data_IF_361005746853
#
_entry.id   IF_361005746853
#
_cell.length_a   1.000
_cell.length_b   1.000
_cell.length_c   1.000
_cell.angle_alpha   90.00
_cell.angle_beta   90.00
_cell.angle_gamma   90.00
#
_symmetry.space_group_name_H-M   'P 1'
#
loop_
_entity.id
_entity.type
_entity.pdbx_description
1 polymer ?
#
# COMPACT_ATOMS: atom_id res chain seq x y z
N UNK A 1 25.95 -3.95 -10.76
CA UNK A 1 24.95 -3.00 -12.14
C UNK A 1 25.66 -2.97 -13.03
N UNK A 2 25.39 -2.91 -14.09
CA UNK A 2 25.92 -2.73 -15.97
C UNK A 2 25.46 -0.79 -15.83
N UNK A 3 26.35 -0.37 -16.51
CA UNK A 3 26.34 1.11 -17.08
C UNK A 3 25.12 1.42 -17.71
N UNK A 4 24.29 0.33 -18.13
CA UNK A 4 22.80 0.59 -19.06
C UNK A 4 21.82 0.42 -17.88
N UNK A 5 22.03 -0.06 -17.05
CA UNK A 5 21.25 -0.20 -15.91
C UNK A 5 21.32 1.53 -14.79
N UNK A 6 22.65 1.48 -14.64
CA UNK A 6 22.69 2.63 -13.83
C UNK A 6 21.68 3.79 -14.83
N UNK A 7 22.18 4.14 -15.95
CA UNK A 7 21.82 4.78 -17.08
C UNK A 7 20.07 5.37 -17.01
N UNK A 8 19.37 3.52 -16.85
CA UNK A 8 17.91 3.25 -17.03
C UNK A 8 17.72 3.85 -15.58
N UNK A 9 17.85 3.64 -14.30
CA UNK A 9 17.60 4.06 -13.12
C UNK A 9 17.50 5.46 -12.80
N UNK A 10 18.46 6.74 -13.29
CA UNK A 10 18.73 7.98 -13.70
C UNK A 10 17.55 8.45 -14.66
N UNK A 11 17.10 7.81 -15.29
CA UNK A 11 16.40 8.11 -16.79
C UNK A 11 14.74 8.02 -16.29
N UNK A 12 14.57 6.52 -14.83
CA UNK A 12 13.86 6.17 -14.33
C UNK A 12 13.26 7.28 -13.26
N UNK A 13 14.31 8.45 -12.32
CA UNK A 13 13.96 8.60 -11.18
C UNK A 13 13.24 10.53 -12.24
N UNK A 14 13.78 10.56 -13.56
CA UNK A 14 13.36 11.77 -14.38
C UNK A 14 12.00 11.19 -14.82
N UNK A 15 11.96 10.29 -15.25
CA UNK A 15 10.59 9.85 -16.09
C UNK A 15 9.29 9.61 -15.56
N UNK A 16 9.32 9.42 -14.20
CA UNK A 16 8.50 9.19 -13.03
C UNK A 16 7.87 10.60 -12.63
N UNK A 17 9.32 11.50 -12.70
CA UNK A 17 8.48 12.65 -12.23
C UNK A 17 8.25 13.38 -13.09
N UNK A 18 8.20 13.06 -14.40
CA UNK A 18 7.91 13.69 -15.62
C UNK A 18 6.45 14.11 -15.43
N UNK A 19 5.67 12.57 -15.59
CA UNK A 19 4.39 11.82 -15.60
C UNK A 19 3.84 11.84 -14.61
N UNK A 20 3.96 12.94 -13.50
CA UNK A 20 3.09 13.45 -12.45
C UNK A 20 2.59 14.84 -13.14
N UNK A 21 3.75 15.49 -14.01
CA UNK A 21 3.81 16.83 -14.18
C UNK A 21 2.30 17.48 -14.96
N UNK A 22 1.83 16.60 -16.01
CA UNK A 22 0.39 16.88 -16.49
C UNK A 22 -0.41 17.18 -15.67
N UNK A 23 -0.83 16.73 -14.60
CA UNK A 23 -1.49 16.30 -13.93
C UNK A 23 -1.51 17.49 -12.00
N UNK A 24 -0.54 18.37 -12.68
CA UNK A 24 0.01 19.60 -11.95
C UNK A 24 -1.34 20.83 -12.06
N UNK A 25 -1.85 21.47 -11.15
CA UNK A 25 -2.68 22.57 -11.19
C UNK A 25 -1.51 23.34 -11.70
N UNK A 26 -0.87 24.11 -11.27
CA UNK A 26 0.19 25.10 -11.76
C UNK A 26 1.98 24.69 -11.88
N UNK A 27 2.19 24.39 -13.15
CA UNK A 27 3.73 23.62 -13.10
C UNK A 27 4.24 25.02 -12.92
N UNK A 28 4.48 26.06 -13.32
CA UNK A 28 5.78 27.31 -13.21
C UNK A 28 5.70 27.04 -11.76
N UNK A 29 5.23 26.46 -10.62
CA UNK A 29 5.15 26.49 -9.29
C UNK A 29 5.66 25.46 -8.69
N UNK A 30 6.35 24.31 -9.23
CA UNK A 30 7.17 23.02 -8.93
C UNK A 30 8.45 23.08 -8.36
N UNK A 31 8.60 22.81 -6.93
CA UNK A 31 9.48 23.28 -6.71
C UNK A 31 10.45 21.86 -6.59
N UNK A 32 11.42 22.03 -7.55
CA UNK A 32 12.26 21.01 -8.06
C UNK A 32 13.68 20.60 -6.94
N UNK A 33 13.94 21.81 -6.23
CA UNK A 33 14.62 21.10 -4.89
C UNK A 33 14.06 20.66 -4.11
N UNK A 34 12.79 20.92 -4.05
CA UNK A 34 12.15 19.82 -3.20
C UNK A 34 11.82 18.41 -3.49
N UNK A 35 11.88 18.35 -4.59
CA UNK A 35 11.55 16.83 -5.11
C UNK A 35 13.19 16.30 -5.58
N UNK A 36 14.23 16.86 -5.16
CA UNK A 36 15.58 16.47 -5.13
C UNK A 36 15.54 15.39 -3.73
N UNK A 37 15.40 16.89 -3.24
CA UNK A 37 15.72 16.22 -1.69
C UNK A 37 14.25 15.17 -1.29
N UNK A 38 13.39 15.09 -2.01
CA UNK A 38 12.70 14.23 -1.60
C UNK A 38 13.29 12.77 -1.91
N UNK A 39 13.71 12.48 -3.00
CA UNK A 39 14.31 11.64 -3.70
C UNK A 39 15.60 11.24 -3.21
N UNK A 40 16.26 11.99 -2.70
CA UNK A 40 18.09 11.82 -2.01
C UNK A 40 17.60 11.22 -0.37
N UNK A 41 16.60 11.67 0.22
CA UNK A 41 15.98 11.30 1.23
C UNK A 41 15.32 10.00 1.24
N UNK A 42 14.53 9.63 -0.06
CA UNK A 42 14.05 8.65 0.04
C UNK A 42 15.20 7.44 -0.19
N UNK A 43 16.34 7.49 -0.80
CA UNK A 43 17.06 6.52 -0.66
C UNK A 43 18.17 6.36 0.25
N UNK A 44 18.60 7.43 1.14
CA UNK A 44 19.30 7.19 2.33
C UNK A 44 18.22 6.62 3.96
N UNK A 45 16.92 6.76 3.30
CA UNK A 45 16.33 6.16 4.18
C UNK A 45 15.69 4.15 3.64
N UNK A 46 15.91 4.03 2.87
CA UNK A 46 16.05 2.94 1.68
C UNK A 46 17.16 2.55 2.41
N UNK A 47 18.46 2.95 1.82
CA UNK A 47 19.60 2.48 2.74
C UNK A 47 19.84 2.02 4.79
N UNK A 48 19.01 2.68 4.70
CA UNK A 48 19.30 2.95 6.59
C UNK A 48 18.40 1.84 7.15
N UNK A 49 16.69 1.86 6.17
CA UNK A 49 16.09 0.30 6.81
C UNK A 49 16.77 -0.89 6.40
N UNK A 50 17.63 -1.03 5.02
CA UNK A 50 17.65 -2.33 4.51
C UNK A 50 18.63 -3.07 5.16
N UNK A 51 20.22 -1.80 4.94
CA UNK A 51 21.34 -2.33 5.34
C UNK A 51 22.17 -1.60 6.55
N UNK A 52 21.15 -1.28 7.59
CA UNK A 52 21.72 -0.42 9.06
C UNK A 52 22.00 -2.14 9.64
N UNK A 53 23.27 -3.17 10.43
CA UNK A 53 22.95 -4.13 10.73
C UNK A 53 21.56 -3.93 11.90
N UNK A 54 21.86 -3.28 12.81
CA UNK A 54 20.62 -2.63 14.01
C UNK A 54 18.92 -2.72 13.20
N UNK A 55 18.82 -2.17 12.52
CA UNK A 55 17.42 -2.12 11.86
C UNK A 55 17.10 -3.31 11.43
N UNK A 56 18.10 -3.93 10.65
CA UNK A 56 18.21 -5.18 10.12
C UNK A 56 17.50 -6.10 11.10
N UNK A 57 18.25 -6.02 12.43
CA UNK A 57 17.81 -7.18 13.22
C UNK A 57 16.51 -6.84 13.91
N UNK A 58 16.29 -5.27 14.31
CA UNK A 58 14.91 -5.30 14.88
C UNK A 58 14.04 -5.85 13.89
N UNK A 59 14.11 -5.55 12.49
CA UNK A 59 12.79 -6.40 11.61
C UNK A 59 12.99 -7.78 11.66
N UNK A 60 14.11 -8.75 11.73
CA UNK A 60 14.21 -9.88 12.50
C UNK A 60 13.96 -10.64 13.58
N UNK A 61 13.36 -9.77 14.92
CA UNK A 61 12.61 -10.09 15.94
C UNK A 61 11.33 -9.22 15.77
N UNK A 62 10.88 -8.51 14.79
CA UNK A 62 9.37 -8.51 14.55
C UNK A 62 9.09 -9.57 14.07
N UNK A 63 9.74 -10.11 12.53
CA UNK A 63 9.42 -11.55 12.17
C UNK A 63 9.24 -12.55 12.64
N UNK A 64 9.88 -12.73 13.72
CA UNK A 64 9.86 -13.95 14.55
C UNK A 64 8.47 -13.47 15.92
N UNK A 65 8.31 -12.73 16.23
CA UNK A 65 7.09 -12.35 16.49
C UNK A 65 5.89 -12.51 15.92
N UNK A 66 6.10 -11.84 14.32
CA UNK A 66 4.66 -12.30 13.41
C UNK A 66 4.58 -13.72 13.07
N UNK A 67 5.33 -14.63 13.06
CA UNK A 67 5.02 -15.90 12.99
C UNK A 67 4.64 -16.23 14.29
N UNK A 68 4.99 -15.99 15.39
CA UNK A 68 4.18 -16.15 16.42
C UNK A 68 3.12 -16.47 16.68
N UNK A 69 2.65 -14.84 16.28
CA UNK A 69 1.43 -14.55 15.93
C UNK A 69 0.79 -15.12 15.20
N UNK A 70 1.18 -15.89 14.01
CA UNK A 70 0.44 -16.21 13.06
C UNK A 70 0.02 -18.12 13.62
N UNK A 71 1.01 -18.10 14.05
CA UNK A 71 0.92 -19.98 15.11
C UNK A 71 -0.09 -19.35 15.84
N UNK A 72 -0.60 -18.79 16.53
CA UNK A 72 -1.40 -18.37 17.79
C UNK A 72 -2.58 -18.02 16.94
N UNK A 73 -2.40 -17.20 15.69
CA UNK A 73 -3.99 -16.94 15.26
C UNK A 73 -4.73 -18.19 14.73
N UNK A 74 -3.49 -19.43 14.08
CA UNK A 74 -4.36 -20.55 13.42
C UNK A 74 -4.51 -21.29 14.60
N UNK A 75 -4.09 -21.59 15.92
CA UNK A 75 -4.87 -22.06 16.89
C UNK A 75 -6.68 -21.29 17.33
N UNK A 76 -6.39 -20.63 16.92
CA UNK A 76 -8.26 -19.81 17.44
C UNK A 76 -8.68 -19.93 15.98
N UNK A 77 -8.24 -20.01 14.81
CA UNK A 77 -9.10 -20.01 13.74
C UNK A 77 -9.39 -21.83 13.37
N UNK A 78 -8.45 -22.75 13.85
CA UNK A 78 -9.03 -24.04 13.93
C UNK A 78 -10.28 -24.49 14.78
N UNK A 79 -10.40 -23.44 15.97
CA UNK A 79 -11.10 -23.46 17.01
C UNK A 79 -12.50 -23.28 16.27
N UNK A 80 -12.01 -22.24 15.63
CA UNK A 80 -13.72 -21.89 14.97
C UNK A 80 -13.89 -22.51 14.05
N UNK A 81 -13.13 -22.44 12.89
CA UNK A 81 -13.41 -23.11 11.45
C UNK A 81 -12.92 -24.36 11.49
N UNK A 82 -12.51 -25.02 12.02
CA UNK A 82 -11.49 -26.22 12.04
C UNK A 82 -11.04 -26.31 11.00
N UNK A 83 -11.16 -27.88 9.84
CA UNK A 83 -10.12 -28.15 8.60
C UNK A 83 -10.49 -26.66 7.86
N UNK A 84 -11.64 -25.97 7.52
CA UNK A 84 -11.13 -25.48 6.94
C UNK A 84 -10.31 -24.11 6.75
N UNK A 85 -9.90 -23.66 7.79
CA UNK A 85 -8.91 -22.90 8.44
C UNK A 85 -7.17 -23.51 8.01
N UNK A 86 -7.24 -24.79 8.02
CA UNK A 86 -5.59 -25.64 7.61
C UNK A 86 -5.99 -26.52 6.85
N UNK A 87 -5.59 -26.58 5.43
CA UNK A 87 -5.40 -27.24 4.28
C UNK A 87 -4.76 -28.20 4.68
N UNK A 88 -3.41 -28.73 5.79
CA UNK A 88 -2.95 -30.02 6.26
C UNK A 88 -4.13 -31.30 6.66
N UNK A 89 -4.67 -30.40 7.65
CA UNK A 89 -6.04 -31.09 8.11
C UNK A 89 -7.01 -31.39 7.53
N UNK A 90 -7.44 -31.51 6.13
CA UNK A 90 -8.10 -31.30 5.45
C UNK A 90 -8.82 -32.91 5.63
N UNK A 91 -9.93 -33.49 5.98
CA UNK A 91 -10.18 -34.89 5.86
C UNK A 91 -10.82 -34.98 4.14
N UNK A 92 -10.32 -34.04 2.88
CA UNK A 92 -10.12 -34.55 1.98
C UNK A 92 -9.59 -34.33 1.11
N UNK A 93 -8.77 -35.11 0.14
CA UNK A 93 -7.90 -35.01 -0.67
C UNK A 93 -7.46 -34.03 -1.71
N UNK A 94 -6.90 -33.30 -1.91
CA UNK A 94 -7.08 -32.14 -3.02
C UNK A 94 -6.76 -32.78 -4.32
N UNK A 95 -7.91 -33.19 -5.22
CA UNK A 95 -7.49 -33.61 -6.52
C UNK A 95 -7.42 -32.42 -7.43
N UNK A 96 -6.09 -32.18 -7.68
CA UNK A 96 -5.78 -31.50 -9.60
C UNK A 96 -4.92 -30.28 -8.65
N UNK A 97 -4.24 -29.61 -9.58
CA UNK A 97 -3.46 -28.41 -9.36
C UNK A 97 -4.24 -26.96 -8.93
N UNK A 98 -5.37 -27.23 -7.93
CA UNK A 98 -6.50 -26.26 -7.21
C UNK A 98 -5.77 -25.67 -6.03
N UNK A 99 -5.48 -24.33 -5.96
CA UNK A 99 -5.48 -23.65 -4.34
C UNK A 99 -5.42 -24.48 -3.81
N UNK A 100 -5.58 -24.90 -2.96
CA UNK A 100 -6.01 -25.53 -1.52
C UNK A 100 -6.16 -24.71 -0.69
N UNK A 101 -5.57 -23.57 -0.70
CA UNK A 101 -6.06 -22.06 0.13
C UNK A 101 -6.92 -21.28 0.09
N UNK A 102 -7.79 -21.55 1.38
CA UNK A 102 -9.34 -20.85 1.19
C UNK A 102 -8.85 -19.29 2.50
N UNK A 103 -9.05 -18.72 0.98
CA UNK A 103 -8.77 -17.11 1.73
C UNK A 103 -9.20 -16.41 2.53
N UNK A 104 -10.45 -16.87 2.83
CA UNK A 104 -11.71 -16.39 4.03
C UNK A 104 -11.33 -16.83 5.18
N UNK A 105 -10.89 -18.06 5.16
CA UNK A 105 -10.54 -18.74 6.49
C UNK A 105 -9.21 -19.30 6.95
N UNK A 106 -8.39 -18.74 6.27
CA UNK A 106 -6.76 -19.06 6.43
C UNK A 106 -6.07 -17.52 6.31
N UNK A 107 -6.53 -16.69 5.49
CA UNK A 107 -6.10 -14.88 5.87
C UNK A 107 -6.63 -14.14 6.46
N UNK A 108 -7.89 -14.05 6.53
CA UNK A 108 -8.64 -13.01 6.83
C UNK A 108 -8.78 -12.95 8.53
N UNK A 109 -8.77 -14.06 9.17
CA UNK A 109 -8.42 -14.48 10.67
C UNK A 109 -7.62 -13.38 11.46
N UNK A 110 -6.31 -13.59 10.55
CA UNK A 110 -4.92 -13.26 11.14
C UNK A 110 -5.47 -11.02 11.17
N UNK A 111 -6.28 -11.05 10.34
CA UNK A 111 -6.24 -9.20 10.34
C UNK A 111 -7.25 -9.14 11.82
N UNK A 112 -8.47 -10.27 11.99
CA UNK A 112 -9.16 -9.59 13.32
C UNK A 112 -8.32 -9.71 14.79
N UNK A 113 -7.12 -10.65 14.66
CA UNK A 113 -6.49 -10.51 15.85
C UNK A 113 -5.12 -9.44 15.86
N UNK A 114 -4.23 -9.28 14.53
CA UNK A 114 -3.65 -8.28 14.05
C UNK A 114 -4.59 -6.97 14.81
N UNK A 115 -5.60 -6.23 14.17
CA UNK A 115 -6.46 -5.29 14.56
C UNK A 115 -6.61 -5.22 15.84
N UNK A 116 -6.85 -6.23 16.59
CA UNK A 116 -7.07 -6.26 18.54
C UNK A 116 -5.89 -6.25 18.86
N UNK A 117 -4.30 -6.52 18.46
CA UNK A 117 -3.72 -6.36 19.18
C UNK A 117 -3.10 -4.84 18.97
N UNK A 118 -3.35 -4.44 17.65
CA UNK A 118 -2.91 -2.63 17.14
C UNK A 118 -3.73 -1.84 18.11
N UNK A 119 -5.12 -1.76 18.49
CA UNK A 119 -5.62 -1.46 19.34
C UNK A 119 -5.22 -1.71 20.82
N UNK A 120 -4.61 -2.57 21.58
CA UNK A 120 -4.16 -2.90 22.48
C UNK A 120 -2.67 -1.83 22.52
N UNK A 121 -1.86 -1.78 22.34
CA UNK A 121 -0.68 -1.57 21.91
C UNK A 121 -1.23 0.21 21.25
N UNK A 122 -2.26 0.49 20.47
CA UNK A 122 -2.45 2.68 20.91
C UNK A 122 -2.79 1.97 22.20
N UNK A 123 -3.39 1.44 22.80
CA UNK A 123 -4.03 1.90 24.26
C UNK A 123 -2.84 2.08 25.56
N UNK A 124 -1.99 1.09 25.13
CA UNK A 124 -0.69 1.38 25.87
C UNK A 124 0.07 2.47 25.35
N UNK A 125 -0.25 3.51 24.01
CA UNK A 125 0.50 4.48 23.76
C UNK A 125 1.63 3.79 23.16
N UNK A 126 1.95 3.10 22.97
CA UNK A 126 3.22 2.35 22.33
C UNK A 126 2.98 2.79 20.86
N UNK A 127 1.82 2.31 19.54
CA UNK A 127 1.91 2.73 18.55
C UNK A 127 2.02 4.64 18.34
N UNK A 128 1.00 5.27 19.25
CA UNK A 128 1.00 6.76 19.00
C UNK A 128 2.47 7.76 19.73
N UNK A 129 3.47 6.57 20.01
CA UNK A 129 4.87 7.74 20.14
C UNK A 129 5.51 7.35 19.25
N UNK A 130 5.54 5.93 18.69
CA UNK A 130 6.34 5.70 17.39
C UNK A 130 5.67 6.33 15.89
N UNK A 131 4.64 6.81 16.22
CA UNK A 131 3.84 7.87 15.13
C UNK A 131 4.20 8.87 15.25
N UNK A 132 4.44 9.78 16.63
CA UNK A 132 5.01 11.23 16.64
C UNK A 132 6.20 11.25 16.58
N UNK A 133 7.00 10.05 17.03
CA UNK A 133 8.58 10.56 16.85
C UNK A 133 8.47 10.49 15.52
N UNK A 134 8.22 9.43 14.27
CA UNK A 134 8.36 9.48 12.88
C UNK A 134 7.90 10.87 12.18
N UNK A 135 6.42 10.86 12.69
CA UNK A 135 5.51 12.31 12.31
C UNK A 135 6.75 14.03 12.38
N UNK A 136 7.24 14.26 13.69
CA UNK A 136 8.24 15.18 13.62
C UNK A 136 9.14 15.03 12.50
N UNK A 137 10.06 14.04 12.26
CA UNK A 137 11.07 13.82 10.49
C UNK A 137 10.31 14.53 9.68
N UNK A 138 9.17 13.52 9.36
CA UNK A 138 8.40 14.23 8.19
C UNK A 138 8.30 15.86 7.96
N UNK A 139 7.14 16.22 9.04
CA UNK A 139 7.06 17.65 9.28
C UNK A 139 8.10 18.52 9.10
N UNK A 140 9.49 18.72 9.92
CA UNK A 140 10.62 19.31 9.98
C UNK A 140 11.40 18.90 8.10
N UNK A 141 11.40 18.08 7.68
CA UNK A 141 11.67 17.98 6.36
C UNK A 141 11.07 18.41 5.21
N UNK A 142 10.07 18.00 5.38
CA UNK A 142 9.05 18.25 4.39
C UNK A 142 8.13 19.76 4.46
N UNK A 143 8.24 20.75 5.31
CA UNK A 143 7.76 21.38 5.99
C UNK A 143 6.19 21.28 5.69
N UNK A 144 5.25 20.69 6.43
CA UNK A 144 4.29 20.05 5.96
C UNK A 144 4.10 20.39 7.68
N UNK A 145 2.49 20.56 7.86
CA UNK A 145 1.84 20.58 8.81
C UNK A 145 1.88 19.44 9.95
N UNK A 146 1.81 19.57 11.23
CA UNK A 146 1.54 18.61 12.41
C UNK A 146 0.76 17.34 12.18
N UNK A 147 -0.49 17.86 11.88
CA UNK A 147 -2.22 17.28 11.08
C UNK A 147 -1.38 16.08 10.21
N UNK A 148 -0.76 16.71 8.97
CA UNK A 148 -0.84 15.64 7.50
C UNK A 148 -0.14 14.50 8.08
N UNK A 149 1.67 15.56 8.96
CA UNK A 149 2.66 14.83 9.27
C UNK A 149 2.14 13.56 10.05
N UNK A 150 0.78 13.64 10.95
CA UNK A 150 0.31 12.47 12.04
C UNK A 150 -0.15 11.60 10.91
N UNK A 151 -1.11 12.29 10.30
CA UNK A 151 -1.99 11.49 9.67
C UNK A 151 -1.41 10.56 8.71
N UNK A 152 -0.32 10.84 7.61
CA UNK A 152 0.54 10.48 6.40
C UNK A 152 1.36 9.05 7.34
N UNK A 153 2.09 9.77 8.44
CA UNK A 153 2.81 8.25 8.98
C UNK A 153 2.23 7.53 9.78
N UNK A 154 0.86 7.68 10.36
CA UNK A 154 0.08 6.75 10.53
C UNK A 154 -0.57 5.67 9.65
N UNK A 155 -0.48 5.60 8.33
CA UNK A 155 -0.76 5.02 7.71
C UNK A 155 0.40 3.81 7.71
N UNK A 156 1.46 3.71 7.74
CA UNK A 156 2.56 2.84 7.82
C UNK A 156 1.90 1.56 9.00
N UNK A 157 1.04 2.43 9.29
CA UNK A 157 0.44 0.99 10.56
C UNK A 157 -0.98 0.90 10.95
N UNK A 158 -1.79 1.97 10.63
CA UNK A 158 -3.26 2.19 10.54
C UNK A 158 -3.76 2.49 8.79
N UNK A 159 -4.74 1.51 8.80
CA UNK A 159 -5.27 1.49 7.79
C UNK A 159 -5.86 2.90 6.87
N UNK A 160 -5.89 2.96 6.10
CA UNK A 160 -6.00 4.63 4.86
C UNK A 160 -7.34 5.13 5.22
N UNK A 161 -8.56 4.22 5.88
CA UNK A 161 -9.82 5.35 6.65
C UNK A 161 -9.45 5.37 7.94
N UNK A 162 -8.84 4.59 8.90
CA UNK A 162 -8.39 5.18 10.15
C UNK A 162 -7.33 5.80 10.41
N UNK A 163 -6.30 5.89 9.70
CA UNK A 163 -5.41 7.27 10.07
C UNK A 163 -5.78 8.68 9.74
N UNK A 164 -6.39 8.74 8.89
CA UNK A 164 -7.03 10.29 9.12
C UNK A 164 -8.56 10.60 10.28
N UNK A 165 -8.54 9.66 10.99
CA UNK A 165 -9.52 9.44 12.38
C UNK A 165 -9.01 10.56 13.36
N UNK A 166 -7.30 10.16 13.33
CA UNK A 166 -6.34 11.09 14.28
C UNK A 166 -6.10 12.22 13.74
N UNK A 167 -6.81 12.82 12.39
CA UNK A 167 -6.89 13.77 11.88
C UNK A 167 -8.03 14.69 11.99
N UNK A 168 -9.28 13.80 12.59
CA UNK A 168 -10.68 14.41 12.17
C UNK A 168 -10.82 15.31 12.31
N UNK A 169 -10.57 16.05 13.65
CA UNK A 169 -10.71 17.47 14.20
C UNK A 169 -9.83 18.79 13.04
N UNK A 170 -9.46 18.07 12.29
CA UNK A 170 -8.52 18.86 11.26
C UNK A 170 -8.69 18.76 9.60
N UNK A 171 -9.59 18.33 9.29
CA UNK A 171 -10.02 17.74 8.16
C UNK A 171 -10.68 18.96 7.05
N UNK A 172 -12.07 19.40 8.63
CA UNK A 172 -12.90 20.55 7.87
C UNK A 172 -11.90 21.57 7.18
N UNK A 173 -10.49 22.22 7.78
CA UNK A 173 -9.87 22.96 7.53
C UNK A 173 -8.43 22.58 6.69
N UNK A 174 -8.19 21.59 6.35
CA UNK A 174 -6.57 21.24 5.21
C UNK A 174 -7.30 21.52 3.90
N UNK A 175 -5.98 22.14 3.68
CA UNK A 175 -6.07 22.60 2.24
C UNK A 175 -6.42 21.46 0.87
N UNK A 176 -6.97 21.64 -0.07
CA UNK A 176 -6.72 20.64 -0.98
C UNK A 176 -5.66 19.91 -1.32
N UNK A 177 -4.38 20.33 -1.30
CA UNK A 177 -3.20 19.66 -1.21
C UNK A 177 -3.09 18.73 -0.07
N UNK A 178 -3.32 18.86 0.97
CA UNK A 178 -3.53 18.54 2.15
C UNK A 178 -4.07 17.33 2.27
N UNK A 179 -5.45 17.55 1.70
CA UNK A 179 -6.10 15.99 1.91
C UNK A 179 -5.70 15.39 0.18
N UNK A 180 -4.68 15.78 -0.40
CA UNK A 180 -4.72 15.44 -1.49
C UNK A 180 -3.12 14.08 -0.71
N UNK A 181 -2.22 14.82 -0.23
CA UNK A 181 -1.07 14.35 0.74
C UNK A 181 -1.24 13.31 1.47
N UNK A 182 -2.75 13.07 1.98
CA UNK A 182 -3.33 12.24 3.03
C UNK A 182 -3.89 11.22 2.58
N UNK A 183 -4.64 11.19 1.11
CA UNK A 183 -5.21 10.39 0.14
C UNK A 183 -4.25 9.66 -0.73
N UNK A 184 -3.48 10.01 -1.30
CA UNK A 184 -2.09 9.87 -1.37
C UNK A 184 -0.94 8.71 -0.79
N UNK A 185 -0.92 9.29 0.29
CA UNK A 185 -0.31 8.49 1.54
C UNK A 185 -0.72 7.20 2.32
N UNK A 186 -2.12 7.43 2.07
CA UNK A 186 -3.32 6.08 2.37
C UNK A 186 -3.02 5.37 1.14
N UNK A 187 -3.24 5.71 0.24
CA UNK A 187 -3.07 4.60 -1.16
C UNK A 187 -1.93 4.54 -1.31
N UNK A 188 -0.76 4.73 -1.14
CA UNK A 188 0.48 4.13 -0.94
C UNK A 188 1.25 3.11 -0.23
N UNK A 189 0.54 3.10 0.99
CA UNK A 189 1.05 1.78 1.92
C UNK A 189 -0.18 1.01 2.69
N UNK A 190 0.20 -0.05 3.11
CA UNK A 190 -0.24 -1.19 3.65
C UNK A 190 -0.55 -1.21 4.87
N UNK A 191 -1.57 -1.37 5.28
CA UNK A 191 -2.38 -1.31 6.94
C UNK A 191 -1.29 -2.65 7.39
N UNK A 192 -1.38 -2.42 8.76
CA UNK A 192 -0.03 -3.62 9.40
C UNK A 192 -0.88 -4.35 9.34
N UNK A 193 -2.52 -4.78 9.61
CA UNK A 193 -2.50 -5.96 9.50
C UNK A 193 -2.90 -6.73 8.36
N UNK A 194 -3.24 -5.88 7.21
CA UNK A 194 -3.47 -6.33 5.70
C UNK A 194 -1.81 -6.75 5.30
N UNK A 195 -0.71 -5.94 5.94
CA UNK A 195 0.39 -6.01 5.66
C UNK A 195 1.03 -7.61 6.24
N UNK A 196 0.54 -8.37 7.22
CA UNK A 196 1.21 -9.59 8.09
C UNK A 196 0.29 -10.64 7.11
N UNK A 197 -1.17 -10.01 6.42
CA UNK A 197 -2.02 -11.40 5.72
C UNK A 197 -0.81 -11.23 4.52
N UNK A 198 -0.65 -10.32 4.15
CA UNK A 198 0.42 -10.44 2.91
C UNK A 198 1.38 -11.61 2.44
N UNK A 199 2.28 -10.51 4.14
CA UNK A 199 3.55 -11.76 4.79
C UNK A 199 2.93 -13.35 4.14
N UNK A 200 1.96 -13.79 5.10
CA UNK A 200 1.28 -15.22 5.09
C UNK A 200 1.35 -15.58 4.13
N UNK A 201 0.89 -15.15 3.01
CA UNK A 201 0.24 -15.67 1.58
C UNK A 201 1.74 -15.49 1.02
N UNK A 202 2.47 -14.95 0.72
CA UNK A 202 4.26 -14.83 0.14
C UNK A 202 5.18 -15.44 0.88
N UNK A 203 5.00 -15.60 1.96
CA UNK A 203 5.81 -16.35 2.61
C UNK A 203 6.90 -17.67 2.19
N UNK A 204 5.86 -18.59 1.92
CA UNK A 204 6.25 -20.04 1.26
C UNK A 204 6.79 -19.67 -0.04
N UNK A 205 6.32 -18.80 -0.84
CA UNK A 205 7.12 -18.67 -2.20
C UNK A 205 8.67 -17.76 -1.81
N UNK A 206 8.88 -17.39 -0.81
CA UNK A 206 9.82 -16.34 -1.02
C UNK A 206 10.61 -16.95 0.57
N UNK A 207 11.05 -17.33 0.69
CA UNK A 207 11.63 -18.65 1.98
C UNK A 207 12.77 -17.60 2.54
N UNK A 208 13.37 -17.16 1.75
CA UNK A 208 14.83 -17.03 1.87
C UNK A 208 14.43 -14.94 2.27
N UNK A 209 13.10 -14.50 1.76
CA UNK A 209 13.70 -13.07 2.28
C UNK A 209 12.49 -12.72 3.22
N UNK A 210 13.16 -11.52 3.98
CA UNK A 210 11.97 -11.27 5.22
C UNK A 210 10.94 -10.34 4.57
N UNK A 211 10.40 -10.89 4.27
CA UNK A 211 8.89 -9.98 3.94
C UNK A 211 8.40 -8.71 4.66
N UNK A 212 8.71 -8.77 5.93
CA UNK A 212 8.22 -8.40 6.81
C UNK A 212 8.87 -6.85 6.79
N UNK A 213 10.41 -6.90 6.72
CA UNK A 213 11.62 -6.47 6.59
C UNK A 213 10.76 -5.04 5.50
N UNK A 214 10.81 -5.57 3.96
CA UNK A 214 10.47 -5.40 2.65
C UNK A 214 9.17 -4.65 2.79
N UNK A 215 8.24 -5.34 3.32
CA UNK A 215 6.78 -4.38 3.02
C UNK A 215 6.60 -3.54 4.39
N UNK A 216 7.71 -3.44 5.18
CA UNK A 216 7.11 -1.77 6.09
C UNK A 216 8.21 -1.13 4.97
N UNK A 217 9.35 -1.25 4.86
CA UNK A 217 10.24 -0.39 4.67
C UNK A 217 9.35 0.36 2.78
N UNK A 218 9.05 -0.91 2.57
CA UNK A 218 8.10 -0.29 1.21
C UNK A 218 6.88 1.00 1.80
N UNK A 219 5.83 0.39 2.72
CA UNK A 219 4.84 1.45 3.36
C UNK A 219 5.90 2.97 4.10
N UNK A 220 6.77 2.93 4.31
CA UNK A 220 8.14 4.12 5.12
C UNK A 220 8.75 4.60 3.83
N UNK A 221 9.33 3.96 3.03
CA UNK A 221 9.45 5.11 1.61
C UNK A 221 8.46 5.46 1.03
N UNK A 222 7.21 4.83 1.11
CA UNK A 222 6.27 5.77 0.31
C UNK A 222 5.39 6.83 0.45
N UNK A 223 5.55 7.28 1.87
CA UNK A 223 5.26 8.34 2.70
C UNK A 223 6.14 9.40 1.84
N UNK A 224 7.64 10.07 1.71
CA UNK A 224 8.04 10.56 1.11
C UNK A 224 7.67 11.08 -0.16
N UNK A 225 7.53 9.63 -0.76
CA UNK A 225 7.15 9.71 -2.46
C UNK A 225 5.46 10.27 -2.43
N UNK A 226 4.94 10.12 -1.78
CA UNK A 226 3.67 10.66 -1.69
C UNK A 226 3.72 11.68 -1.33
N UNK A 227 4.20 12.68 -0.61
CA UNK A 227 4.30 13.55 -0.20
C UNK A 227 5.10 14.80 -1.37
N UNK A 228 5.96 13.76 -2.05
CA UNK A 228 6.46 14.74 -3.17
C UNK A 228 5.77 14.93 -4.27
N UNK A 229 4.82 13.42 -4.46
CA UNK A 229 3.76 13.83 -5.85
C UNK A 229 2.58 14.61 -5.45
N UNK A 230 2.12 14.61 -4.36
CA UNK A 230 1.04 15.48 -4.48
C UNK A 230 1.91 16.85 -4.26
N UNK A 231 2.32 17.45 -3.51
CA UNK A 231 3.27 18.58 -4.00
C UNK A 231 3.59 19.22 -5.57
N UNK A 232 4.06 18.17 -6.51
CA UNK A 232 4.01 18.27 -7.59
C UNK A 232 2.84 18.20 -8.32
N UNK A 233 1.82 18.13 -7.54
CA UNK A 233 0.10 18.45 -8.36
C UNK A 233 -0.29 19.07 -8.10
N UNK A 234 -0.52 19.61 -6.55
CA UNK A 234 -0.97 20.79 -6.10
C UNK A 234 0.29 21.51 -5.43
N UNK A 235 1.08 22.18 -5.91
CA UNK A 235 2.15 22.93 -5.26
C UNK A 235 1.32 24.62 -4.61
N UNK A 236 0.74 24.52 -3.57
CA UNK A 236 0.51 25.41 -2.69
C UNK A 236 1.40 25.39 -1.11
N UNK A 237 1.71 26.47 -0.54
CA UNK A 237 2.25 26.87 0.95
C UNK A 237 1.08 26.45 1.71
N UNK A 238 0.46 26.54 1.71
CA UNK A 238 -0.83 26.02 2.73
C UNK A 238 -0.10 25.40 3.95
N UNK A 239 -0.62 25.82 4.94
CA UNK A 239 0.15 24.60 6.07
C UNK A 239 -1.32 24.60 7.16
N UNK A 240 -1.86 23.72 7.61
CA UNK A 240 -2.39 23.60 8.47
C UNK A 240 -1.90 23.59 10.25
N UNK A 241 -1.85 24.09 10.85
CA UNK A 241 -1.41 23.97 11.78
C UNK A 241 -1.86 22.80 13.41
N UNK A 242 -1.17 22.51 14.09
CA UNK A 242 -1.44 22.07 14.95
C UNK A 242 -1.48 22.76 16.51
N UNK A 243 -2.94 23.18 16.70
CA UNK A 243 -3.55 23.88 17.49
C UNK A 243 -3.62 23.39 19.47
N UNK A 244 -2.83 21.94 19.24
CA UNK A 244 -2.88 21.37 20.68
C UNK A 244 -2.29 19.31 20.35
N UNK A 245 -1.59 18.90 21.70
CA UNK A 245 -0.79 18.07 21.47
C UNK A 245 -1.49 16.53 22.03
N UNK A 246 -2.34 16.51 21.71
CA UNK A 246 -3.30 15.41 22.33
C UNK A 246 -4.06 14.72 21.22
N UNK A 247 -3.50 13.61 20.55
CA UNK A 247 -4.16 12.47 20.20
C UNK A 247 -5.66 11.85 20.83
N UNK A 248 -6.62 11.75 20.48
CA UNK A 248 -7.69 11.57 20.85
C UNK A 248 -7.77 10.16 21.55
N UNK A 249 -7.69 10.30 23.23
CA UNK A 249 -8.25 8.59 23.61
C UNK A 249 -9.38 8.25 23.05
N UNK A 250 -8.93 7.15 22.19
CA UNK A 250 -9.86 6.39 21.64
C UNK A 250 -10.10 4.66 22.39
N UNK A 251 -9.87 4.77 23.48
CA UNK A 251 -9.94 3.17 23.96
C UNK A 251 -9.68 4.15 25.72
N UNK A 252 -10.84 2.97 26.64
CA UNK A 252 -10.77 3.49 28.14
C UNK A 252 -10.21 2.07 28.89
N UNK A 253 -9.78 0.83 28.09
CA UNK A 253 -9.26 -0.02 29.20
C UNK A 253 -8.62 -1.02 27.97
N UNK A 254 -7.70 -1.56 28.71
CA UNK A 254 -7.51 -2.68 27.55
C UNK A 254 -8.20 -3.72 26.98
N UNK A 255 -9.35 -4.20 27.71
CA UNK A 255 -10.87 -5.08 27.18
C UNK A 255 -11.50 -4.09 26.45
N UNK A 256 -11.40 -2.70 26.37
CA UNK A 256 -12.05 -2.19 25.06
C UNK A 256 -11.60 -2.33 24.39
N UNK A 257 -10.11 -1.78 24.34
CA UNK A 257 -9.04 -2.11 23.23
C UNK A 257 -9.06 -3.18 22.19
N UNK A 258 -9.13 -4.34 23.11
CA UNK A 258 -9.12 -5.57 22.55
C UNK A 258 -10.95 -6.37 21.73
N UNK A 259 -11.64 -5.69 22.61
CA UNK A 259 -13.09 -5.84 21.84
C UNK A 259 -13.42 -5.24 20.98
N UNK A 260 -13.37 -3.51 20.85
CA UNK A 260 -13.30 -2.77 19.65
C UNK A 260 -12.17 -3.28 18.48
N UNK A 261 -10.99 -3.79 19.08
CA UNK A 261 -10.19 -3.69 17.96
C UNK A 261 -10.39 -5.56 17.00
N UNK A 262 -11.06 -5.99 17.74
CA UNK A 262 -11.29 -7.54 17.23
C UNK A 262 -13.06 -7.17 16.30
N UNK A 263 -13.83 -6.53 16.95
CA UNK A 263 -14.98 -5.94 15.88
C UNK A 263 -14.29 -4.99 14.38
N UNK A 264 -13.49 -3.93 14.65
CA UNK A 264 -12.66 -3.67 13.56
C UNK A 264 -12.17 -4.37 12.42
N UNK A 265 -11.66 -5.19 13.04
CA UNK A 265 -10.67 -6.47 12.48
C UNK A 265 -11.34 -7.06 11.56
N UNK A 266 -12.80 -7.75 12.42
CA UNK A 266 -14.12 -8.24 11.82
C UNK A 266 -15.03 -7.31 10.40
N UNK A 267 -15.02 -6.08 10.54
CA UNK A 267 -15.46 -5.11 9.65
C UNK A 267 -14.67 -5.44 8.78
N UNK A 268 -13.12 -5.30 8.63
CA UNK A 268 -12.03 -5.23 7.93
C UNK A 268 -12.14 -6.45 7.08
N UNK A 269 -12.59 -7.57 7.60
CA UNK A 269 -12.44 -8.92 7.41
C UNK A 269 -13.71 -9.02 6.00
N UNK A 270 -14.54 -8.86 6.92
CA UNK A 270 -16.44 -8.35 5.43
C UNK A 270 -16.01 -7.69 4.46
N UNK A 271 -15.79 -6.43 4.81
CA UNK A 271 -15.33 -5.16 3.82
C UNK A 271 -14.74 -6.09 2.89
N UNK A 272 -13.41 -6.45 2.67
CA UNK A 272 -12.24 -6.93 2.20
C UNK A 272 -12.81 -8.26 0.81
N UNK A 273 -13.67 -9.13 2.19
CA UNK A 273 -13.98 -10.07 1.34
C UNK A 273 -15.20 -9.66 0.23
N UNK A 274 -16.19 -8.75 0.72
CA UNK A 274 -17.16 -8.31 -0.24
C UNK A 274 -17.18 -7.73 -1.21
N UNK A 275 -15.73 -6.72 -1.16
CA UNK A 275 -14.80 -6.05 -1.94
C UNK A 275 -14.76 -6.52 -2.90
N UNK A 276 -14.17 -8.12 -2.90
CA UNK A 276 -13.26 -8.90 -3.36
C UNK A 276 -14.26 -9.64 -4.53
N UNK A 277 -15.37 -9.73 -4.09
CA UNK A 277 -16.26 -10.66 -4.98
C UNK A 277 -16.61 -9.81 -5.53
N UNK A 278 -17.42 -8.42 -5.11
CA UNK A 278 -17.95 -7.50 -6.32
C UNK A 278 -17.44 -6.94 -7.48
N UNK A 279 -15.95 -6.70 -7.21
CA UNK A 279 -14.80 -6.08 -7.83
C UNK A 279 -14.52 -7.03 -9.04
N UNK A 280 -13.86 -8.77 -8.34
CA UNK A 280 -13.72 -9.33 -9.52
C UNK A 280 -15.19 -9.47 -10.40
N UNK A 281 -16.14 -9.24 -9.71
CA UNK A 281 -17.48 -9.95 -10.67
C UNK A 281 -17.81 -8.42 -11.93
N UNK A 282 -17.69 -7.75 -11.16
CA UNK A 282 -17.48 -6.08 -12.15
C UNK A 282 -16.76 -6.10 -13.26
N UNK A 283 -15.38 -6.29 -13.00
CA UNK A 283 -14.20 -6.07 -13.93
C UNK A 283 -14.60 -7.61 -15.05
N UNK A 284 -15.11 -8.55 -14.76
CA UNK A 284 -15.63 -9.81 -15.49
C UNK A 284 -16.75 -9.03 -16.13
N UNK A 285 -17.64 -8.59 -15.71
CA UNK A 285 -18.45 -7.96 -16.51
C UNK A 285 -17.87 -7.27 -17.73
N UNK A 286 -17.28 -6.36 -17.23
CA UNK A 286 -16.34 -5.02 -18.16
C UNK A 286 -15.51 -5.54 -19.15
N UNK A 287 -15.11 -7.08 -18.42
CA UNK A 287 -13.98 -7.13 -19.67
C UNK A 287 -14.78 -8.14 -20.37
N UNK A 288 -16.16 -8.76 -20.29
CA UNK A 288 -17.00 -9.20 -21.07
C UNK A 288 -17.32 -8.72 -22.31
N UNK A 289 -17.63 -7.14 -21.87
CA UNK A 289 -18.25 -5.83 -22.63
C UNK A 289 -16.92 -5.72 -23.58
N UNK A 290 -15.80 -5.38 -23.13
CA UNK A 290 -14.35 -5.23 -23.64
C UNK A 290 -14.43 -6.02 -24.78
N UNK A 291 -14.30 -7.31 -24.38
CA UNK A 291 -14.05 -8.50 -25.82
C UNK A 291 -14.80 -8.51 -26.92
N UNK A 292 -16.42 -8.04 -26.52
CA UNK A 292 -17.03 -7.91 -27.85
C UNK A 292 -16.59 -6.85 -28.51
N UNK A 293 -16.74 -5.69 -27.82
CA UNK A 293 -15.92 -4.23 -28.85
C UNK A 293 -14.38 -4.66 -29.49
N UNK A 294 -13.56 -5.43 -28.62
CA UNK A 294 -12.48 -5.52 -29.25
C UNK A 294 -12.82 -6.57 -30.41
N UNK A 295 -13.47 -7.37 -30.35
CA UNK A 295 -14.46 -8.39 -31.55
C UNK A 295 -14.37 -7.48 -32.93
N UNK A 296 -15.39 -6.15 -32.94
CA UNK A 296 -15.25 -5.54 -33.89
C UNK A 296 -14.37 -4.75 -34.38
N UNK A 297 -12.88 -4.66 -33.62
CA UNK A 297 -12.11 -4.28 -33.97
C UNK A 297 -10.81 -4.82 -34.49
N UNK A 298 -10.74 -6.31 -34.21
CA UNK A 298 -10.06 -7.39 -34.47
C UNK A 298 -9.13 -7.27 -33.48
N UNK A 299 -9.28 -6.65 -32.41
CA UNK A 299 -7.85 -6.96 -31.26
C UNK A 299 -8.72 -8.33 -30.42
N UNK A 300 -8.76 -9.49 -30.55
CA UNK A 300 -8.81 -10.75 -29.29
C UNK A 300 -8.51 -10.32 -27.90
N UNK A 301 -9.26 -10.72 -27.02
CA UNK A 301 -8.92 -10.98 -25.44
C UNK A 301 -8.66 -9.18 -25.10
N UNK A 302 -9.65 -8.40 -25.76
CA UNK A 302 -9.25 -6.90 -25.17
C UNK A 302 -10.08 -7.04 -23.86
N UNK A 303 -9.29 -6.23 -22.49
CA UNK A 303 -9.74 -6.54 -21.59
C UNK A 303 -9.59 -5.06 -20.40
N UNK A 304 -9.65 -4.87 -19.89
CA UNK A 304 -9.36 -3.88 -18.68
C UNK A 304 -7.67 -4.20 -18.11
N UNK A 305 -7.34 -5.20 -17.86
CA UNK A 305 -5.83 -5.55 -17.38
C UNK A 305 -5.13 -5.20 -18.27
N UNK A 306 -5.69 -5.94 -19.92
CA UNK A 306 -4.76 -5.69 -21.60
C UNK A 306 -4.66 -3.98 -21.13
N UNK A 307 -5.50 -3.27 -21.27
CA UNK A 307 -5.23 -1.72 -21.09
C UNK A 307 -3.92 -1.00 -20.27
N UNK A 308 -4.61 -1.57 -19.15
CA UNK A 308 -3.49 -1.03 -18.29
C UNK A 308 -2.07 -1.63 -18.28
N UNK A 309 -1.96 -2.86 -18.72
CA UNK A 309 -0.90 -3.37 -19.13
C UNK A 309 0.28 -2.86 -19.66
N UNK A 310 -0.71 -2.27 -21.40
CA UNK A 310 0.15 -1.25 -22.27
C UNK A 310 0.69 0.67 -21.32
N UNK A 311 -0.05 0.77 -20.50
CA UNK A 311 -0.11 1.90 -19.92
C UNK A 311 1.30 1.59 -18.41
N UNK A 312 1.44 0.42 -17.91
CA UNK A 312 2.09 0.32 -17.34
C UNK A 312 3.69 -0.27 -17.50
N UNK A 313 3.61 -0.42 -18.89
CA UNK A 313 4.52 -1.09 -19.51
C UNK A 313 5.94 0.04 -19.72
N UNK A 314 5.65 1.58 -19.77
CA UNK A 314 6.80 2.14 -20.49
C UNK A 314 7.49 3.35 -18.35
N UNK A 315 5.99 2.66 -17.48
CA UNK A 315 6.38 3.22 -15.92
C UNK A 315 7.53 2.02 -15.76
N UNK A 316 7.09 0.48 -15.71
CA UNK A 316 7.89 -0.89 -15.61
C UNK A 316 9.17 -0.54 -15.95
N UNK A 317 9.78 0.08 -17.07
CA UNK A 317 10.66 -0.20 -17.38
C UNK A 317 11.44 1.51 -16.96
N UNK A 318 10.92 2.32 -16.77
CA UNK A 318 11.40 3.24 -15.27
C UNK A 318 11.56 3.17 -14.39
N UNK A 319 11.10 2.07 -13.99
CA UNK A 319 11.26 1.48 -12.32
C UNK A 319 12.87 0.69 -12.69
N UNK A 320 13.75 0.01 -13.62
CA UNK A 320 14.91 -0.14 -13.70
C UNK A 320 14.63 -1.59 -14.07
N UNK A 321 13.87 -2.27 -14.43
CA UNK A 321 13.27 -3.82 -15.02
C UNK A 321 13.43 -3.87 -16.39
N UNK A 322 14.15 -4.52 -16.65
CA UNK A 322 14.79 -5.35 -18.03
C UNK A 322 13.41 -5.32 -19.03
N UNK A 323 13.70 -4.91 -20.53
CA UNK A 323 12.83 -5.15 -21.28
C UNK A 323 11.97 -6.25 -21.16
N UNK A 324 12.70 -7.25 -21.26
CA UNK A 324 12.52 -8.76 -21.33
C UNK A 324 11.38 -9.23 -20.30
N UNK A 325 11.06 -8.80 -19.12
CA UNK A 325 10.65 -9.19 -17.56
C UNK A 325 9.02 -7.35 -17.69
N UNK A 326 9.68 -6.59 -18.73
CA UNK A 326 8.16 -5.77 -18.34
C UNK A 326 6.99 -6.23 -18.39
N UNK A 327 6.62 -6.73 -19.32
CA UNK A 327 5.86 -7.30 -19.42
C UNK A 327 4.38 -7.73 -18.13
N UNK A 328 5.69 -9.16 -17.51
CA UNK A 328 5.08 -9.77 -16.49
C UNK A 328 5.06 -8.83 -15.11
N UNK A 329 5.71 -8.14 -15.32
CA UNK A 329 5.42 -6.63 -14.07
C UNK A 329 4.11 -6.13 -14.58
N UNK A 330 4.19 -5.37 -15.78
CA UNK A 330 3.01 -4.86 -15.82
C UNK A 330 1.85 -5.10 -15.70
N UNK A 331 1.24 -6.52 -15.94
CA UNK A 331 0.20 -7.40 -15.72
C UNK A 331 0.29 -7.08 -14.11
N UNK A 332 1.08 -7.64 -13.21
CA UNK A 332 0.99 -7.32 -11.61
C UNK A 332 0.11 -6.18 -11.67
N UNK A 333 1.17 -5.05 -12.00
CA UNK A 333 0.47 -3.79 -11.85
C UNK A 333 -1.50 -3.40 -12.33
N UNK A 334 -1.20 -3.76 -13.31
CA UNK A 334 -2.43 -3.90 -13.80
C UNK A 334 -3.45 -4.68 -13.19
N UNK A 335 -3.31 -5.49 -12.95
CA UNK A 335 -4.25 -6.44 -12.08
C UNK A 335 -4.24 -5.59 -10.46
N UNK A 336 -3.25 -4.94 -9.88
CA UNK A 336 -3.04 -4.31 -8.60
C UNK A 336 -4.26 -3.06 -8.42
N UNK A 337 -4.11 -2.56 -10.31
CA UNK A 337 -4.96 -1.28 -10.22
C UNK A 337 -6.18 -1.34 -10.26
N UNK A 338 -6.44 -2.64 -11.23
CA UNK A 338 -8.07 -2.99 -11.93
C UNK A 338 -8.76 -3.93 -10.71
N UNK A 339 -8.05 -4.44 -9.40
CA UNK A 339 -9.00 -5.29 -8.63
C UNK A 339 -8.00 -4.80 -7.29
N UNK A 340 -7.19 -5.51 -6.84
CA UNK A 340 -6.39 -5.05 -5.77
C UNK A 340 -5.09 -5.52 -5.61
N UNK A 341 -4.29 -5.33 -4.36
CA UNK A 341 -3.39 -5.85 -3.83
C UNK A 341 -3.16 -7.12 -3.79
N UNK A 342 -4.08 -7.94 -3.22
CA UNK A 342 -3.92 -9.16 -2.58
C UNK A 342 -4.50 -10.00 -4.18
N UNK A 343 -5.19 -9.99 -5.30
CA UNK A 343 -4.77 -10.76 -5.95
C UNK A 343 -3.48 -9.96 -6.81
N UNK A 344 -2.63 -9.40 -6.88
CA UNK A 344 -1.71 -8.83 -7.69
C UNK A 344 -0.57 -9.51 -6.86
N UNK A 345 -0.74 -9.66 -5.39
CA UNK A 345 0.55 -10.34 -4.77
C UNK A 345 0.05 -11.92 -5.08
N UNK A 346 -1.19 -12.90 -5.07
CA UNK A 346 -1.38 -14.08 -5.31
C UNK A 346 -1.46 -14.34 -6.49
N UNK A 347 -1.13 -13.62 -7.79
CA UNK A 347 -0.36 -13.46 -9.16
C UNK A 347 1.05 -13.43 -8.92
N UNK A 348 2.20 -12.63 -8.15
CA UNK A 348 3.14 -12.50 -8.26
C UNK A 348 3.77 -14.33 -7.44
N UNK A 349 2.90 -14.47 -6.49
CA UNK A 349 3.37 -16.04 -5.43
C UNK A 349 2.95 -17.04 -6.31
N UNK A 350 2.91 -16.58 -7.51
CA UNK A 350 2.61 -18.15 -8.55
C UNK A 350 3.17 -17.90 -9.83
N UNK A 351 4.22 -16.73 -9.66
CA UNK A 351 4.66 -16.36 -11.34
C UNK A 351 5.86 -17.90 -11.27
N UNK A 352 6.29 -18.33 -12.75
CA UNK A 352 6.50 -18.83 -12.92
C UNK A 352 8.28 -19.00 -12.79
N UNK A 353 9.41 -20.08 -12.51
CA UNK A 353 9.98 -19.77 -12.01
C UNK A 353 11.41 -19.01 -13.45
N UNK A 354 12.08 -18.11 -13.12
CA UNK A 354 12.37 -17.54 -14.50
C UNK A 354 12.05 -16.19 -15.17
N UNK A 355 10.81 -16.26 -15.07
CA UNK A 355 9.99 -15.37 -15.97
C UNK A 355 10.30 -13.67 -14.90
N UNK A 356 10.79 -13.88 -13.85
CA UNK A 356 11.27 -12.21 -13.24
C UNK A 356 12.60 -12.41 -12.35
N UNK A 357 13.80 -11.85 -13.07
CA UNK A 357 14.58 -12.12 -12.27
C UNK A 357 14.45 -11.68 -10.94
N UNK A 358 15.58 -12.08 -9.70
CA UNK A 358 15.01 -11.51 -8.19
C UNK A 358 15.17 -10.65 -8.13
N UNK A 359 15.75 -9.51 -8.65
CA UNK A 359 15.98 -8.19 -8.55
C UNK A 359 14.41 -7.50 -8.97
N UNK A 360 13.90 -8.15 -10.13
CA UNK A 360 12.73 -7.21 -10.57
C UNK A 360 11.81 -7.61 -10.02
N UNK A 361 11.68 -9.22 -9.23
CA UNK A 361 10.54 -9.92 -8.22
C UNK A 361 10.42 -8.44 -7.18
N UNK A 362 11.54 -8.18 -6.18
CA UNK A 362 11.76 -6.95 -5.34
C UNK A 362 11.29 -5.95 -6.05
N UNK A 363 11.60 -5.55 -6.97
CA UNK A 363 11.37 -4.10 -7.81
C UNK A 363 9.83 -4.00 -7.70
N UNK A 364 9.26 -5.22 -7.67
CA UNK A 364 7.69 -5.02 -8.56
C UNK A 364 7.07 -5.49 -7.35
N UNK A 365 7.35 -6.08 -6.47
CA UNK A 365 6.65 -6.72 -4.89
C UNK A 365 6.53 -5.07 -3.91
N UNK A 366 7.95 -3.95 -3.99
CA UNK A 366 7.55 -2.78 -3.49
C UNK A 366 7.00 -1.81 -4.36
N UNK A 367 6.55 -2.12 -5.29
CA UNK A 367 5.47 -1.17 -6.58
C UNK A 367 4.30 -1.89 -6.23
N UNK A 368 3.68 -3.29 -5.81
CA UNK A 368 2.86 -3.78 -5.71
C UNK A 368 2.37 -3.04 -3.93
N UNK A 369 3.08 -2.64 -2.81
CA UNK A 369 2.55 -2.38 -2.32
C UNK A 369 2.04 -1.15 -1.61
N UNK A 370 0.86 -0.94 -1.52
CA UNK A 370 0.12 0.35 -1.53
C UNK A 370 -1.71 0.01 -1.70
N UNK A 371 -2.70 0.48 -1.50
CA UNK A 371 -3.90 -0.06 -1.86
C UNK A 371 -3.94 1.49 -3.10
N UNK A 372 -3.12 1.59 -4.16
CA UNK A 372 -3.02 2.49 -5.11
C UNK A 372 -4.16 1.60 -6.34
N UNK A 373 -5.47 1.35 -5.99
CA UNK A 373 -6.29 1.14 -7.07
C UNK A 373 -7.64 1.44 -6.87
N UNK A 374 -8.32 1.20 -7.90
CA UNK A 374 -9.58 1.99 -8.19
C UNK A 374 -10.94 1.87 -6.66
N UNK A 375 -11.01 0.53 -6.08
CA UNK A 375 -12.00 0.37 -5.13
C UNK A 375 -11.36 0.68 -3.78
N UNK A 376 -9.87 1.33 -3.52
CA UNK A 376 -9.54 2.12 -2.92
C UNK A 376 -9.84 3.51 -2.37
N UNK A 377 -9.79 4.32 -3.90
CA UNK A 377 -10.86 5.54 -4.09
C UNK A 377 -11.81 5.58 -3.87
N UNK A 378 -12.85 4.85 -3.91
CA UNK A 378 -14.17 4.64 -3.22
C UNK A 378 -14.40 4.90 -1.88
N UNK A 379 -13.45 4.03 -1.31
CA UNK A 379 -13.15 3.15 0.05
C UNK A 379 -13.02 4.97 1.04
N UNK A 380 -11.63 5.24 -0.01
CA UNK A 380 -11.15 6.58 1.45
C UNK A 380 -11.99 7.70 0.55
N UNK A 381 -12.65 7.93 -0.42
CA UNK A 381 -13.20 9.01 -0.11
C UNK A 381 -14.76 8.93 0.39
N UNK A 382 -15.37 7.61 0.87
CA UNK A 382 -16.47 7.57 1.71
C UNK A 382 -16.30 7.52 3.06
N UNK A 383 -14.84 7.15 3.56
CA UNK A 383 -14.64 7.13 5.00
C UNK A 383 -14.41 8.33 5.22
N UNK A 384 -13.70 9.70 4.86
CA UNK A 384 -13.13 10.45 4.83
C UNK A 384 -14.45 11.46 5.07
N UNK A 385 -15.25 11.56 3.85
CA UNK A 385 -16.80 12.11 3.81
C UNK A 385 -17.34 11.37 4.60
N UNK A 386 -17.22 10.86 5.48
CA UNK A 386 -18.24 10.19 6.73
C UNK A 386 -17.57 10.94 8.26
N UNK A 387 -16.54 11.42 7.95
CA UNK A 387 -15.71 12.44 9.34
C UNK A 387 -15.87 13.85 8.76
N UNK A 388 -15.86 13.94 7.47
CA UNK A 388 -16.21 15.53 7.64
C UNK A 388 -16.86 16.06 5.63
N UNK A 389 -18.15 15.64 6.06
CA UNK A 389 -19.47 15.57 4.82
C UNK A 389 -19.25 16.65 4.02
N UNK A 390 -18.98 17.81 5.06
CA UNK A 390 -18.44 19.31 4.02
C UNK A 390 -17.24 19.33 2.81
N UNK A 391 -16.58 17.93 3.34
CA UNK A 391 -15.59 18.33 2.23
C UNK A 391 -15.45 17.29 1.31
N UNK A 392 -16.50 16.61 0.97
CA UNK A 392 -17.01 15.40 -0.06
C UNK A 392 -16.14 15.74 -1.08
N UNK A 393 -16.71 17.35 -1.86
CA UNK A 393 -16.45 17.43 -3.10
C UNK A 393 -15.21 17.48 -3.27
N UNK A 394 -14.47 18.01 -2.42
CA UNK A 394 -12.86 18.16 -2.56
C UNK A 394 -12.17 16.97 -2.67
N UNK A 395 -12.58 16.10 -1.97
CA UNK A 395 -12.60 14.59 -1.76
C UNK A 395 -12.53 13.67 -2.94
N UNK A 396 -13.65 14.02 -3.77
CA UNK A 396 -14.20 13.43 -5.22
C UNK A 396 -12.89 14.01 -6.00
N UNK A 397 -12.93 15.66 -6.12
CA UNK A 397 -11.80 16.46 -6.88
C UNK A 397 -10.70 15.98 -7.09
N UNK A 398 -9.72 15.44 -6.23
CA UNK A 398 -8.34 15.06 -5.68
C UNK A 398 -8.47 13.84 -5.71
N UNK A 399 -9.38 12.68 -5.33
CA UNK A 399 -9.41 11.51 -5.40
C UNK A 399 -8.47 10.38 -6.69
N UNK A 400 -8.60 11.00 -8.08
CA UNK A 400 -8.06 10.56 -9.16
C UNK A 400 -6.43 10.64 -9.10
N UNK A 401 -6.08 12.27 -8.90
CA UNK A 401 -4.95 12.55 -8.58
C UNK A 401 -3.91 11.70 -7.59
N UNK A 402 -4.72 11.65 -6.17
CA UNK A 402 -4.65 10.34 -5.74
C UNK A 402 -4.18 9.24 -5.72
N UNK A 403 -4.93 8.90 -6.44
CA UNK A 403 -4.77 7.44 -7.44
C UNK A 403 -3.38 7.55 -7.72
N UNK A 404 -3.50 8.49 -9.04
CA UNK A 404 -2.00 8.11 -9.61
C UNK A 404 -1.04 8.61 -9.22
N UNK A 405 -0.77 9.64 -8.10
CA UNK A 405 0.19 9.82 -7.28
C UNK A 405 0.66 8.96 -6.10
N UNK A 406 -0.51 7.57 -5.40
CA UNK A 406 0.05 6.89 -5.09
C UNK A 406 0.67 5.87 -5.99
N UNK A 407 0.64 5.51 -7.11
CA UNK A 407 0.83 4.54 -8.37
C UNK A 407 2.19 5.37 -8.55
N UNK A 408 2.78 5.91 -8.41
CA UNK A 408 3.50 6.79 -8.83
C UNK A 408 4.78 6.41 -7.58
N UNK A 409 3.93 6.91 -6.53
CA UNK A 409 4.75 6.70 -5.02
C UNK A 409 5.22 5.43 -4.92
N UNK A 410 4.48 4.26 -5.22
CA UNK A 410 4.58 3.04 -5.26
C UNK A 410 5.97 2.94 -6.47
N UNK A 411 5.77 3.41 -7.24
CA UNK A 411 6.62 2.64 -8.33
C UNK A 411 7.94 3.51 -8.08
N UNK A 412 7.80 4.50 -7.77
CA UNK A 412 9.17 5.43 -7.06
C UNK A 412 9.87 4.62 -6.12
N UNK A 413 9.26 4.14 -4.97
CA UNK A 413 9.88 3.72 -3.97
C UNK A 413 10.66 1.69 -5.05
N UNK A 414 9.48 0.97 -5.40
CA UNK A 414 10.29 0.29 -6.72
C UNK A 414 11.39 1.07 -7.20
N UNK A 415 11.59 1.63 -7.46
CA UNK A 415 12.66 2.04 -8.47
C UNK A 415 14.13 2.43 -7.49
N UNK A 416 13.89 2.97 -6.00
CA UNK A 416 14.53 3.31 -5.25
C UNK A 416 15.16 1.73 -4.76
N UNK A 417 14.59 0.59 -4.46
CA UNK A 417 14.56 -0.28 -4.02
C UNK A 417 15.83 -1.50 -5.25
N UNK A 418 15.75 -0.90 -6.42
CA UNK A 418 16.05 -1.82 -7.55
C UNK A 418 17.78 -1.11 -7.70
N UNK A 419 18.32 -0.16 -6.72
CA UNK A 419 19.81 0.39 -6.45
C UNK A 419 20.38 -0.31 -5.48
N UNK A 420 19.49 -1.25 -4.94
CA UNK A 420 20.36 -1.90 -4.03
C UNK A 420 20.55 -3.94 -4.10
#
# INVERSE_FOLDING_TARGET
>A
MTIASILQILIGFVGLVCIAIPFSQNRTSINYRYIFVAIIFQIILAFALLKIPFIVQIFAYLSDGVSSLQAATQEGAEFVFGYLSNSSNSPFEASGAGNSMIFAFQILPLIIVISSLSALLWFWNILPLIIRAVSKVFEKLFNIGGPIGLGATANIIMGQVEAPLLVRPYLSRMSEKELLILMTAGMSTVSGSIMIALVSMLQPQFPDLNLIQHLVSASILSIPAAIMYANIMIPSAEVTNFDGNSIPKVYDSSMDAITRGTRDGLDICLNVGAILIAFIALVSLLNSILGIAGGWVGITDLSLQLILVYMFIPIVWLMGIPLSETLASAELLGLKTALNEFVAYGALANIEPGVLSERSKLITLYALCGFANFSSVGILVSGISAMAPERKNDLIKVSLKALVGATLASCMTGLVIGIF
#
